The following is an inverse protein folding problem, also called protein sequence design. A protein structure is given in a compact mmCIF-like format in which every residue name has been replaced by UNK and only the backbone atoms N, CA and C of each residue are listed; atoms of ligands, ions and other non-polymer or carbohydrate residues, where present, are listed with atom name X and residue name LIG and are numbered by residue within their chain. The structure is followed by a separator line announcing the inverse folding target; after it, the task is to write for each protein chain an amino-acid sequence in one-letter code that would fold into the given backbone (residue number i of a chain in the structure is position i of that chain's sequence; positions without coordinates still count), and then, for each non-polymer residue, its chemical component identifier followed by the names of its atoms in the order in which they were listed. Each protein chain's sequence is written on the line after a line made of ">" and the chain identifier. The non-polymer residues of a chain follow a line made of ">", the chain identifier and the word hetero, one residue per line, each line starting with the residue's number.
data_IF_502267041376
#
_entry.id   IF_502267041376
#
_cell.length_a   1.000
_cell.length_b   1.000
_cell.length_c   1.000
_cell.angle_alpha   90.00
_cell.angle_beta   90.00
_cell.angle_gamma   90.00
#
_symmetry.space_group_name_H-M   'P 1'
#
loop_
_entity.id
_entity.type
_entity.pdbx_description
1 polymer ?
#
# COMPACT_ATOMS: atom_id res chain seq x y z
N UNK A 1 -27.06 -17.05 -14.18
CA UNK A 1 -26.49 -17.63 -12.90
C UNK A 1 -24.98 -17.51 -12.98
N UNK A 2 -24.69 -16.45 -11.62
CA UNK A 2 -23.34 -15.88 -11.45
C UNK A 2 -22.75 -17.26 -10.57
N UNK A 3 -21.51 -17.49 -10.32
CA UNK A 3 -20.99 -18.49 -9.33
C UNK A 3 -19.49 -18.26 -9.02
N UNK A 4 -19.01 -18.05 -7.69
CA UNK A 4 -17.86 -17.76 -7.37
C UNK A 4 -17.22 -18.63 -7.03
N UNK A 5 -16.29 -18.87 -7.49
CA UNK A 5 -15.02 -20.37 -7.13
C UNK A 5 -14.10 -19.83 -6.35
N UNK A 6 -13.78 -20.15 -5.01
CA UNK A 6 -11.97 -19.44 -4.42
C UNK A 6 -11.03 -20.89 -4.78
N UNK A 7 -10.27 -20.07 -5.35
CA UNK A 7 -8.71 -21.09 -5.56
C UNK A 7 -7.80 -20.28 -4.76
N UNK A 8 -7.44 -21.02 -3.72
CA UNK A 8 -5.96 -20.47 -2.74
C UNK A 8 -4.72 -19.98 -3.49
N UNK A 9 -4.38 -21.24 -4.28
CA UNK A 9 -3.04 -21.19 -5.17
C UNK A 9 -3.38 -20.70 -6.44
N UNK A 10 -2.25 -19.41 -6.57
CA UNK A 10 -2.07 -18.51 -8.05
C UNK A 10 -2.32 -19.10 -9.15
N UNK A 11 -1.28 -20.11 -9.58
CA UNK A 11 -1.00 -20.99 -10.80
C UNK A 11 -2.28 -21.57 -11.23
N UNK A 12 -3.01 -22.40 -10.14
CA UNK A 12 -4.18 -22.90 -10.29
C UNK A 12 -5.12 -21.64 -10.81
N UNK A 13 -5.30 -21.25 -10.45
CA UNK A 13 -6.65 -19.91 -11.02
C UNK A 13 -6.49 -19.27 -12.64
N UNK A 14 -4.57 -19.18 -13.09
CA UNK A 14 -4.96 -19.13 -14.32
C UNK A 14 -4.71 -19.89 -14.83
N UNK A 15 -4.38 -21.55 -14.43
CA UNK A 15 -4.75 -22.46 -15.26
C UNK A 15 -6.45 -22.89 -15.42
N UNK A 16 -7.07 -22.77 -14.62
CA UNK A 16 -8.27 -22.84 -14.32
C UNK A 16 -9.39 -22.11 -15.93
N UNK A 17 -8.32 -20.63 -15.78
CA UNK A 17 -9.12 -19.64 -16.85
C UNK A 17 -8.54 -19.83 -17.85
N UNK A 18 -7.06 -20.46 -18.31
CA UNK A 18 -7.34 -20.83 -19.74
C UNK A 18 -7.43 -22.57 -20.37
N UNK A 19 -7.99 -23.58 -19.11
CA UNK A 19 -8.84 -24.32 -19.30
C UNK A 19 -10.77 -23.93 -19.25
N UNK A 20 -10.87 -22.88 -19.28
CA UNK A 20 -12.19 -22.48 -19.68
C UNK A 20 -13.13 -22.88 -18.34
N UNK A 21 -12.52 -23.46 -17.44
CA UNK A 21 -13.28 -23.71 -15.95
C UNK A 21 -13.62 -22.33 -15.02
N UNK A 22 -12.91 -21.32 -15.51
CA UNK A 22 -13.37 -19.84 -14.94
C UNK A 22 -13.54 -19.11 -16.52
N UNK A 23 -14.40 -18.39 -16.46
CA UNK A 23 -14.86 -17.36 -17.43
C UNK A 23 -13.96 -16.17 -16.85
N UNK A 24 -13.75 -15.61 -15.78
CA UNK A 24 -13.55 -14.61 -15.07
C UNK A 24 -12.58 -14.99 -13.89
N UNK A 25 -11.26 -14.08 -13.63
CA UNK A 25 -10.20 -14.26 -12.87
C UNK A 25 -10.12 -13.23 -12.15
N UNK A 26 -10.71 -11.92 -11.02
CA UNK A 26 -10.38 -11.26 -10.36
C UNK A 26 -9.11 -10.58 -9.93
N UNK A 27 -8.37 -11.14 -9.52
CA UNK A 27 -7.15 -11.54 -9.30
C UNK A 27 -5.70 -12.24 -9.46
N UNK A 28 -5.46 -11.36 -10.30
CA UNK A 28 -4.19 -12.30 -11.69
C UNK A 28 -3.24 -11.81 -11.04
N UNK A 29 -2.35 -13.17 -10.90
CA UNK A 29 -1.40 -13.05 -10.23
C UNK A 29 -0.18 -12.24 -11.16
N UNK A 30 0.56 -11.46 -10.78
CA UNK A 30 1.56 -10.63 -11.38
C UNK A 30 2.59 -11.34 -12.44
N UNK A 31 2.97 -12.47 -11.68
CA UNK A 31 3.75 -13.38 -12.80
C UNK A 31 3.06 -13.99 -14.26
N UNK A 32 1.83 -14.07 -14.44
CA UNK A 32 0.95 -14.68 -15.43
C UNK A 32 0.48 -13.39 -15.78
N UNK A 33 0.89 -12.28 -15.72
CA UNK A 33 -0.15 -11.13 -17.24
C UNK A 33 0.61 -11.08 -17.84
N UNK A 34 1.88 -11.68 -18.43
CA UNK A 34 2.24 -11.49 -19.98
C UNK A 34 1.96 -12.68 -20.41
N UNK A 35 1.55 -13.58 -19.76
CA UNK A 35 0.93 -14.91 -20.40
C UNK A 35 -0.30 -15.10 -20.84
N UNK A 36 -0.99 -14.36 -20.18
CA UNK A 36 -2.26 -13.93 -20.38
C UNK A 36 -2.60 -12.86 -21.63
N UNK A 37 -2.06 -12.21 -21.57
CA UNK A 37 -1.49 -11.14 -22.73
C UNK A 37 -1.36 -11.36 -23.76
N UNK A 38 -0.78 -12.51 -24.02
CA UNK A 38 -0.36 -12.95 -25.15
C UNK A 38 -1.31 -13.77 -25.64
N UNK A 39 -1.95 -14.35 -24.85
CA UNK A 39 -3.14 -15.66 -25.35
C UNK A 39 -4.37 -15.05 -25.93
N UNK A 40 -4.55 -15.32 -27.08
CA UNK A 40 -5.84 -14.75 -28.04
C UNK A 40 -7.26 -15.37 -27.55
N UNK A 41 -6.96 -15.92 -26.82
CA UNK A 41 -8.52 -16.91 -26.38
C UNK A 41 -9.03 -16.11 -24.89
N UNK A 42 -8.42 -15.05 -24.11
CA UNK A 42 -7.92 -14.54 -22.61
C UNK A 42 -8.30 -12.83 -23.21
N UNK A 43 -8.75 -12.20 -22.70
CA UNK A 43 -8.46 -11.13 -22.33
C UNK A 43 -8.19 -9.92 -20.83
N UNK A 44 -6.81 -9.69 -20.79
CA UNK A 44 -6.46 -8.88 -19.22
C UNK A 44 -7.09 -7.54 -19.70
N UNK A 45 -7.94 -6.76 -18.44
CA UNK A 45 -8.15 -5.94 -18.03
C UNK A 45 -7.75 -4.91 -17.07
N UNK A 46 -6.74 -4.19 -17.50
CA UNK A 46 -5.74 -3.09 -16.74
C UNK A 46 -6.83 -2.28 -16.35
N UNK A 47 -6.68 -1.74 -14.71
CA UNK A 47 -7.09 -0.60 -14.49
C UNK A 47 -6.82 0.21 -13.27
N UNK A 48 -6.32 1.73 -13.15
CA UNK A 48 -5.81 2.18 -11.87
C UNK A 48 -6.64 1.77 -11.04
N UNK A 49 -5.64 1.72 -9.78
CA UNK A 49 -7.29 1.12 -8.19
C UNK A 49 -6.57 1.95 -7.69
N UNK A 50 -7.38 2.37 -6.63
CA UNK A 50 -7.48 3.31 -4.98
C UNK A 50 -6.54 2.54 -4.17
N UNK A 51 -5.68 1.38 -4.43
CA UNK A 51 -4.87 0.71 -3.37
C UNK A 51 -3.12 1.53 -3.65
N UNK A 52 -2.68 1.47 -2.24
CA UNK A 52 -1.19 2.11 -1.86
C UNK A 52 -0.70 0.72 -0.90
N UNK A 53 0.27 0.36 -1.22
CA UNK A 53 1.55 -0.49 -0.36
C UNK A 53 2.07 0.88 0.32
N UNK A 54 2.25 0.39 1.71
CA UNK A 54 3.38 1.15 2.13
C UNK A 54 3.84 0.26 3.58
N UNK A 55 5.24 0.95 3.45
CA UNK A 55 6.03 0.10 4.33
C UNK A 55 5.66 1.49 5.78
N UNK A 56 5.67 0.92 6.91
CA UNK A 56 5.22 1.96 8.11
C UNK A 56 5.90 1.32 9.35
N UNK A 57 6.06 2.12 10.09
CA UNK A 57 7.31 1.79 11.63
C UNK A 57 5.89 2.42 12.61
N UNK A 58 6.50 1.61 13.74
CA UNK A 58 5.44 1.92 15.20
C UNK A 58 6.62 3.58 15.81
N UNK A 59 5.39 4.59 15.72
CA UNK A 59 6.11 6.16 16.38
C UNK A 59 5.83 6.17 17.60
N UNK A 60 4.97 5.01 18.15
CA UNK A 60 5.37 4.66 20.01
C UNK A 60 6.56 4.28 20.44
N UNK A 61 7.87 3.77 19.28
CA UNK A 61 8.69 3.54 19.53
C UNK A 61 10.16 3.60 19.53
N UNK A 62 10.86 4.48 20.07
CA UNK A 62 12.53 4.92 19.56
C UNK A 62 12.81 3.69 18.82
N UNK A 63 13.31 3.89 17.65
CA UNK A 63 13.75 5.19 17.28
C UNK A 63 13.00 6.16 16.05
N UNK A 64 11.85 5.72 16.01
CA UNK A 64 10.65 5.65 14.99
C UNK A 64 10.12 6.88 15.75
N UNK A 65 10.03 7.38 16.81
CA UNK A 65 9.43 8.42 17.26
C UNK A 65 10.22 10.06 16.81
N UNK A 66 11.21 10.00 16.23
CA UNK A 66 12.40 10.58 15.35
C UNK A 66 11.86 10.61 14.06
N UNK A 67 11.24 12.03 13.69
CA UNK A 67 10.79 12.30 12.23
C UNK A 67 12.03 12.18 11.04
N UNK A 68 13.02 12.89 11.48
CA UNK A 68 14.47 12.92 10.91
C UNK A 68 14.70 11.40 10.20
N UNK A 69 14.59 10.37 11.16
CA UNK A 69 14.78 9.10 10.76
C UNK A 69 14.31 8.62 9.95
N UNK A 70 12.59 8.77 10.25
CA UNK A 70 11.62 8.41 9.35
C UNK A 70 11.67 9.11 7.99
N UNK A 71 12.19 10.32 7.96
CA UNK A 71 12.76 10.66 6.54
C UNK A 71 14.25 10.09 5.92
N UNK A 72 14.70 9.76 6.21
CA UNK A 72 16.08 9.12 6.15
C UNK A 72 15.63 7.67 5.33
N UNK A 73 14.86 6.92 6.57
CA UNK A 73 13.88 5.33 5.68
C UNK A 73 13.28 5.80 4.37
N UNK A 74 12.59 7.02 4.33
CA UNK A 74 11.97 7.53 3.27
C UNK A 74 12.77 7.67 2.02
N UNK A 75 14.46 8.19 1.82
CA UNK A 75 15.29 8.36 0.92
C UNK A 75 15.93 7.02 1.58
N UNK A 76 15.78 6.29 1.73
CA UNK A 76 16.90 4.87 1.63
C UNK A 76 15.90 3.55 0.63
N UNK A 77 14.42 4.08 0.45
CA UNK A 77 14.37 2.72 0.19
C UNK A 77 13.45 3.28 -1.21
N UNK A 78 14.65 2.39 -2.48
CA UNK A 78 14.41 2.50 -4.08
C UNK A 78 13.09 1.44 -4.23
N UNK A 79 12.03 2.35 -4.36
CA UNK A 79 10.61 1.92 -5.09
C UNK A 79 10.61 1.28 -6.51
N UNK A 80 11.77 1.53 -7.30
CA UNK A 80 11.62 1.13 -8.42
C UNK A 80 12.08 -0.62 -8.72
N UNK A 81 12.89 -0.46 -7.82
CA UNK A 81 13.41 -2.16 -7.49
C UNK A 81 12.50 -3.08 -6.99
N UNK A 82 11.41 -1.98 -6.07
CA UNK A 82 10.28 -3.18 -5.33
C UNK A 82 9.47 -3.37 -6.02
N UNK A 83 8.95 -2.34 -7.78
CA UNK A 83 7.79 -2.52 -8.01
C UNK A 83 8.42 -3.68 -9.44
N UNK A 84 9.45 -3.71 -9.73
CA UNK A 84 10.29 -5.06 -10.12
C UNK A 84 10.23 -6.46 -9.47
N UNK A 85 10.74 -6.36 -8.38
CA UNK A 85 10.80 -7.33 -7.77
C UNK A 85 9.68 -8.32 -7.06
N UNK A 86 9.11 -7.46 -6.67
CA UNK A 86 7.32 -7.43 -5.98
C UNK A 86 6.08 -7.20 -6.65
N UNK A 87 6.05 -7.39 -7.94
CA UNK A 87 5.10 -6.97 -8.67
C UNK A 87 5.09 -7.27 -10.34
N UNK A 88 6.45 -7.70 -10.49
CA UNK A 88 6.43 -8.03 -11.97
C UNK A 88 6.66 -6.55 -12.78
N UNK A 89 6.96 -5.66 -12.63
CA UNK A 89 6.32 -4.12 -13.23
C UNK A 89 4.93 -3.97 -13.39
N UNK A 90 3.84 -5.24 -12.86
CA UNK A 90 2.68 -4.59 -12.51
C UNK A 90 2.15 -3.52 -11.47
N UNK A 91 2.46 -2.29 -11.57
CA UNK A 91 2.40 -1.13 -10.59
C UNK A 91 3.07 0.02 -10.91
N UNK A 92 3.03 0.94 -10.78
CA UNK A 92 3.68 2.21 -10.66
C UNK A 92 4.41 2.56 -8.94
N UNK A 93 5.60 3.43 -9.45
CA UNK A 93 6.14 3.68 -7.60
C UNK A 93 4.72 4.94 -7.31
N UNK A 94 5.12 4.94 -6.13
CA UNK A 94 3.75 5.95 -5.14
C UNK A 94 4.09 6.87 -4.42
N UNK A 95 3.79 7.56 -3.95
CA UNK A 95 4.41 8.93 -3.03
C UNK A 95 3.11 9.31 -2.01
N UNK A 96 1.86 9.09 -2.51
CA UNK A 96 0.81 9.71 -1.64
C UNK A 96 0.52 8.56 -0.93
N UNK A 97 -0.42 8.52 -0.10
CA UNK A 97 -0.96 8.28 1.31
C UNK A 97 -2.62 7.73 0.42
N UNK A 98 -2.93 8.28 -0.25
CA UNK A 98 -4.19 8.06 -0.92
C UNK A 98 -4.16 7.69 -2.50
N UNK A 99 -4.34 6.77 -2.90
CA UNK A 99 -4.32 5.68 -4.20
C UNK A 99 -5.05 6.70 -5.28
N UNK A 100 -4.32 7.25 -6.36
CA UNK A 100 -4.82 8.50 -7.42
C UNK A 100 -6.42 8.08 -8.21
N UNK A 101 -6.74 7.06 -8.21
CA UNK A 101 -8.06 7.11 -8.54
C UNK A 101 -8.91 6.73 -7.25
N UNK A 102 -8.60 7.32 -6.23
CA UNK A 102 -9.69 7.92 -4.81
C UNK A 102 -10.20 9.05 -4.56
N UNK A 103 -11.56 9.12 -4.40
CA UNK A 103 -11.61 10.79 -3.74
C UNK A 103 -10.69 11.30 -2.26
N UNK A 104 -10.63 12.18 -2.49
CA UNK A 104 -9.65 12.69 -1.57
C UNK A 104 -7.82 12.69 -1.95
N UNK A 105 -7.97 11.84 -2.97
CA UNK A 105 -6.21 12.21 -3.68
C UNK A 105 -6.18 13.37 -4.00
N UNK A 106 -5.11 14.35 -3.27
CA UNK A 106 -4.30 15.49 -4.01
C UNK A 106 -2.90 15.62 -3.97
N UNK A 107 -2.26 16.08 -5.14
CA UNK A 107 -0.80 16.21 -5.46
C UNK A 107 -0.07 16.91 -4.46
N UNK A 108 -0.10 17.05 -3.45
CA UNK A 108 0.02 18.12 -2.29
C UNK A 108 1.38 17.48 -1.82
N UNK A 109 1.51 16.40 -1.36
CA UNK A 109 2.57 15.68 -0.82
C UNK A 109 4.34 15.80 -1.02
N UNK A 110 4.86 15.87 0.16
CA UNK A 110 6.24 15.98 -0.36
C UNK A 110 6.91 14.45 -0.82
N UNK A 111 7.69 14.61 -1.45
CA UNK A 111 8.09 13.24 -2.44
C UNK A 111 9.96 13.14 -1.54
N UNK A 112 10.03 11.98 -1.59
CA UNK A 112 11.16 11.54 -1.29
C UNK A 112 11.61 10.41 -2.11
N UNK A 113 12.76 11.42 -2.74
CA UNK A 113 13.51 10.75 -4.11
C UNK A 113 14.27 9.69 -3.40
N UNK A 114 14.78 8.29 -4.09
CA UNK A 114 15.58 7.60 -3.69
C UNK A 114 17.38 8.01 -3.57
N UNK A 115 18.02 8.43 -2.24
CA UNK A 115 18.81 9.18 -2.15
C UNK A 115 20.03 8.63 -0.86
N UNK A 116 21.05 8.08 -1.47
CA UNK A 116 21.69 7.34 0.10
C UNK A 116 22.11 7.86 0.60
N UNK A 117 22.65 9.15 0.32
CA UNK A 117 23.77 9.92 1.02
C UNK A 117 22.77 11.08 1.88
N UNK A 118 21.66 11.35 1.11
CA UNK A 118 20.73 12.22 2.07
C UNK A 118 20.38 11.22 3.05
N UNK A 119 19.74 9.85 2.46
CA UNK A 119 19.41 9.18 4.05
C UNK A 119 20.52 9.12 5.22
N UNK A 120 21.97 8.88 5.04
CA UNK A 120 22.92 8.78 5.64
C UNK A 120 22.84 10.21 6.57
N UNK A 121 22.99 11.08 5.92
CA UNK A 121 22.94 12.48 6.83
C UNK A 121 21.85 12.70 7.57
N UNK A 122 20.83 12.47 6.92
CA UNK A 122 19.87 12.52 8.15
C UNK A 122 19.61 10.96 9.30
N UNK A 123 20.12 10.08 8.95
CA UNK A 123 20.46 9.30 10.04
C UNK A 123 21.08 9.92 10.86
N UNK A 124 22.43 10.19 10.40
CA UNK A 124 23.20 11.00 11.50
C UNK A 124 22.74 12.17 12.13
N UNK A 125 22.17 13.24 11.66
CA UNK A 125 21.34 14.00 12.56
C UNK A 125 20.07 13.71 13.48
N UNK A 126 19.54 12.60 13.10
CA UNK A 126 18.80 11.68 13.88
C UNK A 126 19.82 10.97 15.14
N UNK A 127 21.08 10.66 15.30
CA UNK A 127 22.02 10.30 16.29
C UNK A 127 22.01 8.66 16.04
N UNK A 128 21.97 8.35 15.16
CA UNK A 128 21.97 6.67 14.35
C UNK A 128 22.70 6.65 13.46
N UNK A 129 23.69 7.22 13.02
CA UNK A 129 24.96 7.08 12.26
C UNK A 129 25.52 5.63 11.96
N UNK A 130 25.85 5.03 13.17
CA UNK A 130 26.16 3.72 13.19
C UNK A 130 25.06 2.84 12.58
N UNK A 131 23.86 2.83 12.46
CA UNK A 131 22.72 1.78 12.18
C UNK A 131 21.97 1.75 13.50
N UNK A 132 21.13 0.98 13.00
CA UNK A 132 20.13 -0.21 14.78
C UNK A 132 19.61 -1.12 13.73
N UNK A 133 19.24 -1.63 14.59
CA UNK A 133 18.35 -3.26 14.26
C UNK A 133 16.93 -3.29 15.04
N UNK A 134 16.01 -3.70 14.05
CA UNK A 134 14.59 -3.63 13.84
C UNK A 134 13.77 -4.89 13.86
N UNK A 135 12.95 -5.29 13.98
CA UNK A 135 11.93 -6.13 13.20
C UNK A 135 10.65 -5.65 12.58
N UNK A 136 10.69 -6.19 11.29
CA UNK A 136 9.72 -5.78 10.63
C UNK A 136 8.59 -7.28 10.14
N UNK A 137 7.41 -6.87 10.82
CA UNK A 137 6.44 -7.95 10.44
C UNK A 137 5.52 -7.68 8.95
N UNK A 138 5.56 -8.96 8.20
CA UNK A 138 4.83 -9.04 7.10
C UNK A 138 3.95 -10.11 6.84
N UNK A 139 3.10 -10.10 6.04
CA UNK A 139 2.11 -11.49 5.62
C UNK A 139 1.60 -11.18 4.48
N UNK A 140 2.07 -12.57 3.81
CA UNK A 140 1.87 -13.06 1.85
C UNK A 140 3.23 -13.50 1.51
N UNK A 141 3.56 -13.67 0.44
CA UNK A 141 4.54 -13.70 -0.75
C UNK A 141 5.05 -12.37 -0.75
N UNK A 142 4.02 -11.56 -2.00
CA UNK A 142 4.56 -10.24 -2.13
C UNK A 142 5.17 -9.54 -1.17
N UNK A 143 4.35 -9.25 -0.36
CA UNK A 143 5.15 -8.22 1.37
C UNK A 143 6.27 -8.53 1.89
N UNK A 144 6.72 -10.54 1.64
CA UNK A 144 8.04 -11.00 1.95
C UNK A 144 9.29 -10.42 1.17
N UNK A 145 8.69 -10.56 -0.21
CA UNK A 145 9.71 -9.86 -1.45
C UNK A 145 10.00 -8.43 -1.28
N UNK A 146 8.64 -7.98 -1.03
CA UNK A 146 9.20 -6.12 -0.89
C UNK A 146 10.37 -6.48 0.94
N UNK A 147 9.91 -6.83 1.74
CA UNK A 147 10.38 -6.69 2.59
C UNK A 147 12.23 -6.98 2.41
N UNK A 148 12.40 -7.93 1.48
CA UNK A 148 13.75 -8.45 0.81
C UNK A 148 14.14 -7.23 0.49
N UNK A 149 13.51 -6.36 -0.36
CA UNK A 149 14.36 -5.17 -1.32
C UNK A 149 14.80 -4.33 -0.34
N UNK A 150 13.48 -3.67 0.92
CA UNK A 150 13.91 -3.09 1.54
C UNK A 150 15.25 -3.17 2.49
N UNK A 151 15.03 -4.48 2.95
CA UNK A 151 16.05 -5.02 3.87
C UNK A 151 17.29 -4.47 3.51
N UNK A 152 17.63 -4.96 1.93
CA UNK A 152 19.07 -5.10 1.17
C UNK A 152 19.49 -3.13 1.20
N UNK A 153 17.90 -2.55 0.90
CA UNK A 153 18.33 -0.87 0.89
C UNK A 153 19.28 -0.45 2.13
N UNK A 154 18.44 -0.68 3.26
CA UNK A 154 18.42 -0.10 4.48
C UNK A 154 19.99 -0.72 5.03
N UNK A 155 20.73 -2.21 4.80
CA UNK A 155 21.87 -2.49 5.02
C UNK A 155 22.68 -1.67 4.61
N UNK A 156 22.88 -0.99 3.45
CA UNK A 156 23.71 0.35 2.86
C UNK A 156 23.96 1.45 3.94
N UNK A 157 22.78 1.92 5.15
CA UNK A 157 23.27 2.78 5.68
C UNK A 157 23.25 1.72 7.19
N UNK A 158 23.85 0.64 7.32
CA UNK A 158 24.37 -0.04 8.65
C UNK A 158 23.07 -0.20 9.47
N UNK A 159 21.94 0.05 8.58
CA UNK A 159 20.37 -0.70 9.50
C UNK A 159 20.57 -2.33 9.29
N UNK A 160 20.49 -2.88 9.92
CA UNK A 160 19.64 -4.36 10.60
C UNK A 160 18.21 -4.50 10.40
N UNK A 161 17.36 -4.84 9.09
CA UNK A 161 16.04 -5.16 9.57
C UNK A 161 15.70 -6.96 9.27
N UNK A 162 15.29 -7.44 10.52
CA UNK A 162 14.75 -8.67 10.96
C UNK A 162 13.68 -8.67 9.68
N UNK A 163 13.10 -9.57 9.39
CA UNK A 163 11.68 -9.81 8.55
C UNK A 163 10.98 -11.20 9.43
N UNK A 164 9.66 -10.78 10.11
CA UNK A 164 9.06 -11.99 10.57
C UNK A 164 8.07 -12.12 9.81
N UNK A 165 7.75 -13.04 9.05
CA UNK A 165 6.51 -13.22 7.81
C UNK A 165 5.62 -14.26 8.30
N UNK A 166 4.31 -14.33 9.16
CA UNK A 166 3.12 -14.97 9.63
C UNK A 166 2.02 -14.67 8.62
N UNK A 167 0.98 -15.48 9.53
CA UNK A 167 -0.57 -15.50 8.74
C UNK A 167 -0.90 -14.31 8.83
N UNK A 168 -2.06 -14.27 7.93
CA UNK A 168 -2.41 -12.47 7.97
C UNK A 168 -3.30 -12.50 9.29
N UNK A 169 -4.16 -13.27 9.89
CA UNK A 169 -4.35 -13.04 11.36
C UNK A 169 -3.85 -12.56 12.43
N UNK A 170 -2.79 -13.32 12.40
CA UNK A 170 -1.78 -13.28 13.25
C UNK A 170 -0.89 -12.34 13.51
N UNK A 171 -0.65 -11.67 11.92
CA UNK A 171 -0.40 -9.79 11.78
C UNK A 171 -1.24 -8.89 12.17
N UNK A 172 -2.70 -9.29 11.83
CA UNK A 172 -3.39 -8.21 12.24
C UNK A 172 -3.18 -7.85 13.91
N UNK A 173 -3.43 -9.24 14.73
CA UNK A 173 -3.38 -8.66 15.89
C UNK A 173 -1.78 -8.55 16.43
N UNK A 174 -1.28 -8.68 15.98
CA UNK A 174 0.17 -8.09 16.83
C UNK A 174 0.40 -7.04 16.29
N UNK A 175 0.27 -6.28 14.98
CA UNK A 175 0.20 -4.90 14.85
C UNK A 175 -0.44 -4.53 15.45
N UNK A 176 -1.95 -4.74 15.56
CA UNK A 176 -3.27 -4.24 16.02
C UNK A 176 -2.79 -3.62 17.55
N UNK A 177 -1.73 -4.55 18.16
CA UNK A 177 -1.53 -4.53 19.99
C UNK A 177 -0.03 -3.63 19.74
N UNK A 178 0.23 -3.68 18.61
CA UNK A 178 1.65 -2.52 18.38
C UNK A 178 2.77 -3.15 18.57
N UNK A 179 2.76 -4.65 18.94
CA UNK A 179 4.17 -5.37 18.89
C UNK A 179 5.11 -5.01 18.11
N UNK A 180 4.74 -4.91 17.08
CA UNK A 180 5.49 -4.45 15.46
C UNK A 180 7.11 -3.19 16.01
N UNK A 181 7.70 -3.26 15.55
CA UNK A 181 8.76 -1.96 14.87
C UNK A 181 8.47 -1.29 13.98
N UNK A 182 8.22 -2.40 12.71
CA UNK A 182 7.97 -1.93 11.37
C UNK A 182 6.76 -2.99 10.93
N UNK A 183 6.20 -2.59 10.02
CA UNK A 183 5.44 -3.73 9.14
C UNK A 183 5.13 -3.08 7.69
N UNK A 184 4.65 -4.24 6.71
CA UNK A 184 4.26 -3.69 5.48
C UNK A 184 2.60 -3.93 5.16
N UNK A 185 2.18 -2.74 4.75
CA UNK A 185 0.49 -3.11 4.75
C UNK A 185 0.14 -2.39 3.50
N UNK A 186 -1.33 -2.43 3.31
CA UNK A 186 -1.54 -2.11 1.80
C UNK A 186 -3.73 -0.99 2.34
N UNK A 187 -3.62 -0.42 1.43
CA UNK A 187 -5.11 0.33 1.07
C UNK A 187 -5.80 0.07 0.34
N UNK A 188 -6.84 -0.38 -0.03
CA UNK A 188 -7.57 0.07 -1.08
C UNK A 188 -8.98 1.30 -0.74
N UNK A 189 -8.32 2.23 -1.07
CA UNK A 189 -9.64 3.96 -0.45
C UNK A 189 -10.19 3.17 -1.21
N UNK A 190 -11.74 3.56 -0.69
CA UNK A 190 -13.23 3.39 -1.37
C UNK A 190 -13.75 4.58 -1.24
N UNK A 191 -15.29 4.75 -1.27
CA UNK A 191 -15.69 6.00 -2.09
C UNK A 191 -16.00 7.38 -1.00
N UNK A 192 -15.78 6.77 0.05
CA UNK A 192 -15.69 7.61 1.21
C UNK A 192 -14.39 8.43 1.80
N UNK A 193 -13.84 9.44 1.76
CA UNK A 193 -12.25 9.91 1.73
C UNK A 193 -12.12 9.28 3.52
N UNK A 194 -13.11 9.91 4.31
CA UNK A 194 -13.20 9.52 5.72
C UNK A 194 -12.83 8.37 6.29
N UNK A 195 -13.39 7.41 5.23
CA UNK A 195 -13.47 5.92 5.97
C UNK A 195 -11.66 5.51 5.17
N UNK A 196 -11.03 6.52 4.91
CA UNK A 196 -9.50 6.25 5.25
C UNK A 196 -8.69 7.29 5.60
N UNK A 197 -9.23 8.31 5.94
CA UNK A 197 -8.19 9.33 6.37
C UNK A 197 -8.21 8.95 8.08
N UNK A 198 -9.61 9.03 8.60
CA UNK A 198 -9.56 8.44 9.77
C UNK A 198 -9.37 7.28 10.95
N UNK A 199 -9.74 5.91 9.85
CA UNK A 199 -8.65 4.63 10.39
C UNK A 199 -7.63 4.93 10.38
N UNK A 200 -6.82 5.12 9.15
CA UNK A 200 -5.85 5.06 9.24
C UNK A 200 -4.34 6.30 9.64
N UNK A 201 -4.61 7.48 9.91
CA UNK A 201 -3.94 8.38 10.77
C UNK A 201 -4.76 9.44 11.73
N UNK A 202 -5.89 9.06 12.16
CA UNK A 202 -6.04 9.95 13.76
C UNK A 202 -5.69 8.72 15.06
N UNK A 203 -5.09 9.46 16.34
CA UNK A 203 -4.77 8.77 17.24
C UNK A 203 -5.99 7.94 18.16
N UNK A 204 -6.94 8.25 18.29
CA UNK A 204 -7.85 7.03 18.57
C UNK A 204 -8.04 5.70 17.67
N UNK A 205 -7.36 5.74 16.19
CA UNK A 205 -7.38 4.29 16.00
C UNK A 205 -6.11 3.94 15.62
N UNK A 206 -5.40 4.02 16.51
CA UNK A 206 -3.80 3.67 16.62
C UNK A 206 -3.94 2.29 16.82
N UNK A 207 -3.19 1.49 16.01
CA UNK A 207 -3.44 -0.37 16.51
C UNK A 207 -4.43 -0.40 15.65
N UNK A 208 -5.53 -1.68 16.36
CA UNK A 208 -6.48 -2.43 15.70
C UNK A 208 -8.00 -1.87 15.62
N UNK A 209 -7.57 0.20 15.28
CA UNK A 209 -8.17 0.78 14.72
C UNK A 209 -7.92 1.27 13.04
N UNK A 210 -7.01 0.74 12.78
CA UNK A 210 -6.22 0.86 11.37
C UNK A 210 -5.35 1.56 11.30
N UNK A 211 -4.67 2.46 11.72
CA UNK A 211 -3.40 3.42 12.27
C UNK A 211 -2.53 2.57 13.12
N UNK A 212 -1.64 1.69 11.72
CA UNK A 212 -0.52 0.71 12.68
C UNK A 212 1.06 1.67 12.87
N UNK A 213 0.95 2.93 12.26
CA UNK A 213 2.11 3.77 12.83
C UNK A 213 1.98 4.05 14.24
N UNK A 214 0.91 4.13 14.74
CA UNK A 214 0.45 4.59 16.30
C UNK A 214 1.02 5.95 15.89
N UNK A 215 1.30 6.89 14.95
CA UNK A 215 1.35 8.35 14.34
C UNK A 215 -0.36 8.74 15.82
N UNK A 216 0.33 10.19 15.93
CA UNK A 216 -0.41 11.18 16.90
C UNK A 216 0.11 12.01 16.76
N UNK A 217 -1.14 13.04 16.28
CA UNK A 217 -0.96 14.28 15.83
C UNK A 217 -2.28 14.84 15.88
N UNK A 218 -2.83 16.22 17.16
CA UNK A 218 -4.29 16.39 17.19
C UNK A 218 -4.22 17.28 16.14
N UNK A 219 -3.90 18.43 15.37
CA UNK A 219 -4.48 18.64 14.50
C UNK A 219 -4.75 18.63 12.86
N UNK A 220 -4.29 16.79 12.83
CA UNK A 220 -4.49 16.21 12.08
C UNK A 220 -6.01 15.48 12.48
N UNK A 221 -6.34 14.80 13.72
CA UNK A 221 -6.99 14.72 14.24
C UNK A 221 -8.24 15.89 14.23
N UNK A 222 -8.29 16.79 14.64
CA UNK A 222 -9.19 17.91 13.96
C UNK A 222 -9.78 18.23 13.08
N UNK A 223 -8.57 17.59 11.92
CA UNK A 223 -8.88 18.39 10.16
C UNK A 223 -9.66 17.11 10.14
N UNK A 224 -9.19 16.35 10.08
CA UNK A 224 -10.18 14.68 9.69
C UNK A 224 -11.61 14.78 10.07
N UNK A 225 -11.72 15.49 11.59
CA UNK A 225 -13.24 15.53 12.35
C UNK A 225 -13.88 16.39 11.66
N UNK A 226 -13.04 17.76 11.54
CA UNK A 226 -13.74 18.84 10.67
C UNK A 226 -13.93 18.42 9.48
N UNK A 227 -13.55 17.79 8.57
CA UNK A 227 -13.74 17.73 7.35
C UNK A 227 -15.24 16.41 6.74
N UNK A 228 -15.32 15.48 8.23
CA UNK A 228 -16.16 14.56 8.11
C UNK A 228 -17.70 15.33 8.09
N UNK A 229 -17.68 16.40 8.87
CA UNK A 229 -18.85 17.09 8.95
C UNK A 229 -19.26 18.60 8.62
N UNK A 230 -18.05 18.70 7.57
CA UNK A 230 -18.17 20.49 6.91
C UNK A 230 -18.26 20.08 5.38
N UNK A 231 -19.67 21.10 5.10
CA UNK A 231 -20.04 21.14 3.80
C UNK A 231 -19.88 21.76 2.88
N UNK A 232 -18.87 22.28 2.93
CA UNK A 232 -18.15 23.11 1.97
C UNK A 232 -17.22 22.52 1.75
N UNK A 233 -17.27 22.26 -0.02
CA UNK A 233 -16.36 21.32 -0.51
C UNK A 233 -14.53 22.18 -0.71
N UNK A 234 -14.73 23.18 -1.53
CA UNK A 234 -13.34 23.93 -0.26
C UNK A 234 -13.07 23.62 0.80
N UNK A 235 -13.61 23.84 1.28
CA UNK A 235 -13.29 23.82 3.00
C UNK A 235 -12.06 22.44 3.35
N UNK A 236 -12.95 21.70 2.94
CA UNK A 236 -12.87 20.02 3.01
C UNK A 236 -11.91 19.80 2.27
N UNK A 237 -11.96 19.98 1.00
CA UNK A 237 -10.28 20.03 0.39
C UNK A 237 -9.24 20.44 0.72
N UNK A 238 -9.48 21.60 1.09
CA UNK A 238 -7.88 22.49 2.22
C UNK A 238 -7.81 21.69 3.32
N UNK A 239 -8.74 21.03 3.77
CA UNK A 239 -8.33 20.37 5.09
C UNK A 239 -7.58 19.02 4.86
N UNK A 240 -8.44 18.36 3.88
CA UNK A 240 -7.43 16.85 3.42
C UNK A 240 -6.30 17.65 2.90
N UNK A 241 -6.03 18.23 1.81
CA UNK A 241 -4.86 19.14 1.44
C UNK A 241 -3.47 19.06 2.31
N UNK A 242 -3.95 19.76 3.31
CA UNK A 242 -3.12 19.63 4.79
C UNK A 242 -3.10 18.19 5.43
N UNK A 243 -3.87 17.87 5.79
CA UNK A 243 -3.32 16.61 6.41
C UNK A 243 -2.02 15.71 5.70
N UNK A 244 -2.79 15.83 4.53
CA UNK A 244 -1.61 14.82 2.77
C UNK A 244 -0.17 15.97 3.12
N UNK A 245 -0.29 16.85 3.40
CA UNK A 245 1.30 17.52 3.70
C UNK A 245 1.65 17.47 4.40
N UNK A 246 1.02 17.60 6.05
CA UNK A 246 1.72 17.05 7.11
C UNK A 246 2.44 15.44 7.28
N UNK A 247 1.35 14.69 6.47
CA UNK A 247 1.44 13.05 7.05
C UNK A 247 3.27 12.84 6.45
N UNK A 248 2.70 13.80 4.93
CA UNK A 248 4.00 13.59 4.32
C UNK A 248 5.45 14.04 4.53
N UNK A 249 5.29 15.24 5.39
CA UNK A 249 6.50 16.37 5.76
C UNK A 249 7.03 15.27 6.98
N UNK A 250 6.01 14.67 8.21
CA UNK A 250 6.81 13.93 9.17
C UNK A 250 7.32 12.33 8.74
N UNK A 251 6.80 11.88 7.22
CA UNK A 251 7.18 10.81 6.77
C UNK A 251 6.49 9.71 7.58
N UNK A 252 5.17 9.99 7.84
CA UNK A 252 4.28 8.73 8.37
C UNK A 252 4.67 7.23 8.15
N UNK A 253 4.46 7.14 6.81
CA UNK A 253 4.41 6.30 5.75
C UNK A 253 5.54 6.52 4.66
N UNK A 254 6.37 5.14 4.02
CA UNK A 254 6.58 5.22 3.08
C UNK A 254 5.76 4.48 2.12
N UNK A 255 4.91 5.49 1.05
CA UNK A 255 4.28 4.70 0.35
C UNK A 255 5.21 4.48 -0.75
N UNK A 256 4.92 3.00 -1.14
CA UNK A 256 5.92 2.26 -1.82
C UNK A 256 5.58 2.30 -3.51
N UNK A 257 4.34 1.42 -3.79
CA UNK A 257 3.93 1.48 -5.09
C UNK A 257 2.18 1.28 -4.92
N UNK A 258 1.60 1.57 -6.18
CA UNK A 258 -0.02 1.48 -6.64
C UNK A 258 0.20 0.35 -7.58
N UNK A 259 -0.34 -0.90 -7.02
CA UNK A 259 -0.34 -1.89 -8.00
C UNK A 259 -1.05 -1.45 -9.65
N UNK A 260 -1.22 -1.87 -10.51
CA UNK A 260 -1.98 -1.79 -11.55
C UNK A 260 -3.43 -3.66 -11.46
N UNK A 261 -4.37 -2.89 -11.24
CA UNK A 261 -5.79 -3.54 -10.88
C UNK A 261 -5.75 -4.81 -12.34
N UNK A 262 -5.46 -5.64 -12.67
CA UNK A 262 -5.57 -6.62 -13.30
C UNK A 262 -6.84 -7.95 -13.33
N UNK A 263 -7.55 -7.61 -14.36
CA UNK A 263 -8.72 -8.62 -14.65
C UNK A 263 -8.10 -9.53 -15.34
N UNK A 264 -8.53 -10.86 -15.88
CA UNK A 264 -8.45 -11.46 -16.64
C UNK A 264 -9.98 -12.36 -16.97
N UNK A 265 -9.88 -12.47 -18.30
CA UNK A 265 -11.83 -13.29 -18.62
C UNK A 265 -11.49 -13.86 -19.78
N UNK A 266 -12.72 -14.83 -20.32
CA UNK A 266 -12.36 -15.21 -21.71
C UNK A 266 -12.61 -14.28 -22.72
N UNK A 267 -12.11 -14.00 -23.92
CA UNK A 267 -12.41 -12.87 -24.67
C UNK A 267 -13.17 -12.59 -25.51
N UNK A 268 -14.44 -14.02 -25.37
CA UNK A 268 -15.79 -13.65 -25.98
C UNK A 268 -16.73 -13.08 -24.29
N UNK A 269 -16.52 -13.15 -23.52
CA UNK A 269 -16.95 -12.55 -22.32
C UNK A 269 -16.61 -10.89 -22.37
N UNK A 270 -18.15 -10.14 -22.69
CA UNK A 270 -18.35 -8.85 -22.48
C UNK A 270 -18.76 -8.05 -21.33
N UNK A 271 -18.34 -6.57 -21.10
CA UNK A 271 -19.56 -6.43 -20.07
C UNK A 271 -18.66 -6.01 -18.82
N UNK A 272 -17.53 -6.69 -19.00
CA UNK A 272 -17.12 -6.32 -17.80
C UNK A 272 -16.46 -4.78 -17.88
N UNK A 273 -17.14 -4.25 -16.52
CA UNK A 273 -16.44 -2.71 -16.21
C UNK A 273 -15.46 -2.25 -14.67
N UNK A 274 -14.03 -2.58 -14.60
CA UNK A 274 -13.03 -2.83 -13.64
C UNK A 274 -13.46 -1.48 -12.89
N UNK A 275 -13.68 -1.66 -11.34
CA UNK A 275 -13.45 -0.36 -10.62
C UNK A 275 -12.37 -0.63 -9.92
N UNK A 276 -12.16 1.00 -9.74
CA UNK A 276 -10.96 1.33 -8.72
C UNK A 276 -10.65 0.61 -7.48
N UNK A 277 -12.26 0.48 -6.95
CA UNK A 277 -12.42 0.36 -5.54
C UNK A 277 -12.25 -0.73 -5.19
N UNK A 278 -11.81 -1.77 -6.26
CA UNK A 278 -11.93 -3.55 -6.15
C UNK A 278 -13.42 -3.90 -6.03
N UNK A 279 -14.61 -3.30 -6.13
CA UNK A 279 -15.77 -3.77 -5.75
C UNK A 279 -16.82 -3.83 -7.32
N UNK A 280 -16.39 -5.07 -7.95
CA UNK A 280 -16.60 -4.92 -9.38
C UNK A 280 -18.20 -5.51 -9.44
N UNK A 281 -18.71 -4.90 -10.88
CA UNK A 281 -20.19 -4.87 -10.55
C UNK A 281 -20.10 -5.93 -11.73
N UNK A 282 -21.25 -7.19 -12.03
CA UNK A 282 -21.02 -8.36 -12.66
C UNK A 282 -22.74 -8.23 -13.19
N UNK A 283 -22.97 -7.39 -13.28
CA UNK A 283 -24.38 -7.35 -14.29
C UNK A 283 -24.80 -7.51 -15.80
N UNK A 284 -23.43 -6.74 -16.04
CA UNK A 284 -23.79 -6.36 -17.58
C UNK A 284 -22.98 -7.54 -18.23
N UNK A 285 -22.38 -8.76 -17.37
CA UNK A 285 -21.38 -9.90 -18.22
C UNK A 285 -22.33 -10.54 -18.87
N UNK A 286 -21.71 -10.79 -20.44
CA UNK A 286 -22.74 -11.64 -21.15
C UNK A 286 -21.41 -12.57 -22.45
N UNK A 287 -21.73 -13.47 -23.06
CA UNK A 287 -21.34 -13.48 -23.98
C UNK A 287 -22.21 -13.27 -25.23
#
# INVERSE_FOLDING_TARGET
>A
KLTFKVISEDSARTIALENGELDLLISVPTTDAGKIRDNDKLALDEYVSTHVEYFTVNESKAPFDNVKLRQALSHAINKADIVVASVNNEGQTFDNYIGAAAIGYYDVVTKYDYDVEKAKALLAEAGYADGFTFTCYVAGSTRATTATVIQANLAELGITMNIEQMEASTFYEKTGNGEHDACLAGWVANAEPDNTYRPLFTSSNSGAGGNRSFYKNPEVDKLVGDAAVNRDKAAVQKDYETILKTLSDEAVWVPLYSPTGLIARNANLKGMTPSPIQMHDFYALHY
#
